data_IF_811287089727
#
_entry.id   IF_811287089727
#
_cell.length_a   1.000
_cell.length_b   1.000
_cell.length_c   1.000
_cell.angle_alpha   90.00
_cell.angle_beta   90.00
_cell.angle_gamma   90.00
#
_symmetry.space_group_name_H-M   'P 1'
#
loop_
_entity.id
_entity.type
_entity.pdbx_description
1 polymer ?
#
# COMPACT_ATOMS: atom_id res chain seq x y z
N UNK A 1 -21.54 -10.40 -2.91
CA UNK A 1 -20.30 -11.14 -3.08
C UNK A 1 -19.33 -9.63 -3.51
N UNK A 2 -19.88 -8.70 -4.85
CA UNK A 2 -18.88 -7.55 -4.72
C UNK A 2 -18.81 -7.05 -3.91
N UNK A 3 -19.77 -6.69 -3.15
CA UNK A 3 -19.38 -5.38 -1.80
C UNK A 3 -18.44 -6.30 -1.00
N UNK A 4 -18.39 -7.78 -0.63
CA UNK A 4 -17.95 -8.16 0.36
C UNK A 4 -16.01 -8.09 -0.31
N UNK A 5 -16.11 -8.65 -1.40
CA UNK A 5 -14.87 -8.05 -2.20
C UNK A 5 -14.36 -7.26 -1.93
N UNK A 6 -15.16 -5.75 -2.43
CA UNK A 6 -14.33 -4.35 -1.74
C UNK A 6 -14.70 -4.40 -0.66
N UNK A 7 -15.06 -4.41 0.50
CA UNK A 7 -15.04 -3.86 1.78
C UNK A 7 -13.53 -4.77 2.29
N UNK A 8 -13.44 -6.05 1.51
CA UNK A 8 -12.20 -6.95 1.76
C UNK A 8 -10.53 -6.42 1.18
N UNK A 9 -11.05 -5.95 0.23
CA UNK A 9 -9.68 -4.88 -0.57
C UNK A 9 -9.27 -3.80 0.29
N UNK A 10 -10.94 -2.79 0.28
CA UNK A 10 -10.47 -1.92 1.15
C UNK A 10 -9.41 -1.84 2.37
N UNK A 11 -10.17 -2.87 3.35
CA UNK A 11 -9.63 -3.54 4.85
C UNK A 11 -7.69 -3.35 4.93
N UNK A 12 -8.05 -4.91 3.58
CA UNK A 12 -6.44 -5.03 3.62
C UNK A 12 -5.78 -4.21 2.53
N UNK A 13 -5.99 -3.57 2.10
CA UNK A 13 -5.34 -2.24 1.00
C UNK A 13 -4.71 -1.31 2.22
N UNK A 14 -5.86 -0.96 3.33
CA UNK A 14 -5.81 0.19 4.26
C UNK A 14 -4.61 -0.04 5.04
N UNK A 15 -4.72 -1.60 5.34
CA UNK A 15 -4.04 -2.33 6.56
C UNK A 15 -2.29 -1.89 6.03
N UNK A 16 -2.45 -2.04 4.84
CA UNK A 16 -0.85 -2.68 4.24
C UNK A 16 -0.15 -1.30 3.97
N UNK A 17 -0.98 0.03 3.79
CA UNK A 17 -0.54 1.46 3.72
C UNK A 17 -0.23 1.80 4.93
N UNK A 18 -1.34 1.88 6.18
CA UNK A 18 -0.72 1.54 7.42
C UNK A 18 0.61 1.07 7.90
N UNK A 19 0.45 0.29 7.62
CA UNK A 19 1.67 -0.47 8.13
C UNK A 19 3.17 -0.25 7.28
N UNK A 20 3.02 0.46 5.89
CA UNK A 20 4.13 1.07 5.21
C UNK A 20 4.46 2.23 5.90
N UNK A 21 3.15 3.07 6.48
CA UNK A 21 3.62 4.37 6.96
C UNK A 21 4.38 4.27 8.21
N UNK A 22 3.93 3.42 8.86
CA UNK A 22 4.05 3.25 10.75
C UNK A 22 5.83 2.60 10.49
N UNK A 23 6.11 1.70 9.43
CA UNK A 23 7.03 0.74 9.81
C UNK A 23 8.35 1.71 9.93
N UNK A 24 8.85 2.85 9.06
CA UNK A 24 9.66 3.81 9.14
C UNK A 24 9.93 4.40 10.85
N UNK A 25 9.00 4.47 11.53
CA UNK A 25 9.10 4.64 13.20
C UNK A 25 9.09 3.39 14.02
N UNK A 26 9.12 2.22 13.73
CA UNK A 26 9.33 1.05 14.74
C UNK A 26 10.43 0.51 14.33
N UNK A 27 11.37 1.08 13.15
CA UNK A 27 12.52 0.08 12.87
C UNK A 27 13.97 1.08 13.75
N UNK A 28 14.24 0.13 14.37
CA UNK A 28 15.77 1.09 14.50
C UNK A 28 16.69 0.51 13.71
N UNK A 29 17.05 1.93 13.32
CA UNK A 29 18.47 1.59 12.25
C UNK A 29 19.59 1.83 12.13
N UNK A 30 19.66 2.21 13.21
CA UNK A 30 21.26 1.79 14.13
C UNK A 30 21.10 0.49 14.64
N UNK A 31 20.44 -0.44 14.85
CA UNK A 31 20.82 -1.77 15.69
C UNK A 31 20.08 -2.41 14.25
N UNK A 32 20.78 -3.54 13.88
CA UNK A 32 20.90 -4.54 12.74
C UNK A 32 19.92 -5.68 13.77
N UNK A 33 20.15 -5.86 15.06
CA UNK A 33 19.62 -6.83 15.86
C UNK A 33 18.16 -6.63 15.77
N UNK A 34 17.53 -5.79 16.03
CA UNK A 34 16.17 -5.07 15.95
C UNK A 34 15.50 -5.44 14.45
N UNK A 35 15.91 -5.69 13.18
CA UNK A 35 15.12 -6.00 12.14
C UNK A 35 15.82 -7.50 11.08
N UNK A 36 16.79 -8.00 11.67
CA UNK A 36 17.61 -8.98 11.49
C UNK A 36 16.96 -10.41 11.14
N UNK A 37 16.01 -10.61 12.25
CA UNK A 37 15.36 -11.54 12.60
C UNK A 37 13.95 -11.13 11.56
N UNK A 38 13.15 -10.35 11.03
CA UNK A 38 12.12 -9.80 10.33
C UNK A 38 12.29 -10.18 9.18
N UNK A 39 11.17 -10.29 8.47
CA UNK A 39 10.38 -10.80 7.10
C UNK A 39 11.48 -10.17 6.14
N UNK A 40 12.37 -10.44 5.46
CA UNK A 40 13.02 -9.84 4.71
C UNK A 40 14.35 -9.34 5.18
N UNK A 41 14.95 -9.33 6.20
CA UNK A 41 16.34 -9.43 7.24
C UNK A 41 17.24 -10.55 6.29
N UNK A 42 18.29 -10.48 6.44
CA UNK A 42 18.71 -9.47 7.41
C UNK A 42 19.52 -8.22 7.14
N UNK A 43 19.09 -7.83 5.41
CA UNK A 43 19.18 -6.71 5.17
C UNK A 43 18.64 -5.67 5.59
N UNK A 44 18.55 -4.63 5.65
CA UNK A 44 17.35 -3.41 6.05
C UNK A 44 16.84 -2.84 4.75
N UNK A 45 17.24 -3.13 3.43
CA UNK A 45 17.03 -3.00 2.06
C UNK A 45 15.00 -4.03 2.25
N UNK A 46 15.90 -5.28 2.43
CA UNK A 46 14.57 -6.37 2.34
C UNK A 46 13.89 -6.36 3.51
N UNK A 47 13.99 -6.24 4.58
CA UNK A 47 13.08 -5.54 5.31
C UNK A 47 11.81 -4.53 5.30
N UNK A 48 12.50 -3.46 4.57
CA UNK A 48 11.90 -2.35 4.34
C UNK A 48 10.64 -2.43 2.94
N UNK A 49 11.31 -3.61 1.95
CA UNK A 49 10.57 -3.81 0.47
C UNK A 49 9.45 -4.52 1.42
N UNK A 50 9.64 -5.43 2.12
CA UNK A 50 8.37 -6.30 2.61
C UNK A 50 7.50 -6.27 3.24
N UNK A 51 7.93 -5.02 4.16
CA UNK A 51 7.03 -3.62 5.06
C UNK A 51 6.15 -3.25 4.23
N UNK A 52 7.28 -2.35 3.46
CA UNK A 52 6.28 -0.73 2.85
C UNK A 52 6.22 -0.91 1.10
N UNK A 53 6.76 -2.10 0.37
CA UNK A 53 5.96 -1.69 -1.07
C UNK A 53 4.78 -2.43 -1.27
N UNK A 54 4.29 -3.19 -0.66
CA UNK A 54 2.72 -3.69 -0.51
C UNK A 54 1.87 -2.88 -0.59
N UNK A 55 2.57 -1.69 0.63
CA UNK A 55 1.23 -0.54 0.86
C UNK A 55 1.49 0.54 -0.15
N UNK A 56 2.72 0.54 -0.82
CA UNK A 56 3.60 1.53 -1.42
C UNK A 56 2.26 0.86 -3.14
N UNK A 57 1.85 -0.15 -2.95
CA UNK A 57 1.51 -0.98 -4.26
C UNK A 57 -0.19 -0.59 -4.18
N UNK A 58 -0.59 -0.62 -3.25
CA UNK A 58 -1.93 -0.48 -2.74
C UNK A 58 -2.36 1.23 -2.87
N UNK A 59 -1.56 1.61 -2.17
CA UNK A 59 -1.82 3.36 -2.60
C UNK A 59 -1.54 3.90 -4.09
N UNK A 60 -0.60 3.10 -5.09
CA UNK A 60 -0.55 3.40 -6.10
C UNK A 60 -1.97 2.85 -6.82
N UNK A 61 -2.66 2.09 -6.75
CA UNK A 61 -3.68 1.36 -7.28
C UNK A 61 -4.66 1.86 -6.91
N UNK A 62 -4.88 2.33 -5.44
CA UNK A 62 -6.24 3.30 -4.90
C UNK A 62 -5.91 5.07 -5.90
N UNK A 63 -5.08 5.76 -5.46
CA UNK A 63 -4.92 6.92 -6.60
C UNK A 63 -5.18 6.69 -8.53
N UNK A 64 -4.56 5.62 -8.65
CA UNK A 64 -4.91 5.21 -10.10
C UNK A 64 -6.20 5.17 -10.20
N UNK A 65 -6.97 4.32 -9.31
CA UNK A 65 -8.82 3.88 -9.25
C UNK A 65 -9.65 5.33 -9.05
N UNK A 66 -8.81 5.95 -8.42
CA UNK A 66 -9.66 7.89 -8.11
C UNK A 66 -9.23 8.41 -9.28
N UNK A 67 -8.19 8.47 -9.61
CA UNK A 67 -7.73 9.28 -10.88
C UNK A 67 -8.35 8.72 -12.36
N UNK A 68 -9.03 6.88 -12.14
CA UNK A 68 -9.53 6.96 -13.16
C UNK A 68 -11.13 7.43 -13.45
N UNK A 69 -11.57 7.38 -12.17
CA UNK A 69 -13.17 7.57 -11.88
C UNK A 69 -13.28 8.95 -12.26
N UNK A 70 -12.47 10.32 -12.21
CA UNK A 70 -12.42 11.56 -12.39
C UNK A 70 -12.38 11.56 -14.03
N UNK A 71 -12.12 10.77 -15.16
CA UNK A 71 -12.41 10.84 -16.43
C UNK A 71 -13.44 9.91 -17.41
N UNK A 72 -14.72 10.24 -16.38
CA UNK A 72 -15.56 9.91 -17.08
C UNK A 72 -16.27 11.24 -18.22
N UNK A 73 -16.15 10.58 -19.87
CA UNK A 73 -16.94 11.35 -20.66
C UNK A 73 -17.52 12.19 -20.54
N UNK A 74 -17.08 13.30 -20.86
CA UNK A 74 -18.01 14.42 -21.19
C UNK A 74 -19.53 14.23 -21.89
N UNK A 75 -20.48 14.05 -21.37
CA UNK A 75 -21.77 14.04 -22.12
C UNK A 75 -20.91 14.23 -23.96
N UNK A 76 -21.71 13.86 -24.74
CA UNK A 76 -20.92 14.10 -26.26
C UNK A 76 -22.59 15.10 -26.50
N UNK A 77 -21.99 16.22 -27.26
CA UNK A 77 -23.02 17.55 -27.69
C UNK A 77 -23.91 16.53 -28.60
N UNK A 78 -25.11 16.26 -28.11
CA UNK A 78 -26.88 15.66 -28.81
C UNK A 78 -26.95 17.29 -30.07
N UNK A 79 -26.35 16.36 -31.06
CA UNK A 79 -27.05 17.12 -32.71
C UNK A 79 -27.95 16.08 -33.65
#
# INVERSE_FOLDING_TARGET
MKRVLWLLAFVVGGYFIVRALIEPFVIDFSDPSSYEADWGGPSLFGVLLVHIGPGVIAAALLVWMVRRSDRKPGAAPEE
#
